data_IF_207389681306
#
_entry.id   IF_207389681306
#
_cell.length_a   1.000
_cell.length_b   1.000
_cell.length_c   1.000
_cell.angle_alpha   90.00
_cell.angle_beta   90.00
_cell.angle_gamma   90.00
#
_symmetry.space_group_name_H-M   'P 1'
#
loop_
_entity.id
_entity.type
_entity.pdbx_description
1 polymer ?
#
# COMPACT_ATOMS: atom_id res chain seq x y z
N UNK A 1 -7.38 -6.44 11.48
CA UNK A 1 -5.90 -6.96 11.60
C UNK A 1 -5.31 -7.34 12.97
N UNK A 2 -4.19 -8.05 12.86
CA UNK A 2 -4.33 -8.98 13.89
C UNK A 2 -2.55 -8.34 14.49
N UNK A 3 -1.89 -7.25 13.41
CA UNK A 3 -0.22 -6.58 13.50
C UNK A 3 -0.59 -5.18 14.62
N UNK A 4 -1.67 -4.56 14.36
CA UNK A 4 -2.39 -3.57 15.17
C UNK A 4 -3.29 -3.95 16.71
N UNK A 5 -3.66 -4.81 16.82
CA UNK A 5 -4.12 -5.74 18.08
C UNK A 5 -3.00 -5.68 19.23
N UNK A 6 -1.64 -6.43 18.21
CA UNK A 6 -0.57 -6.68 18.89
C UNK A 6 0.57 -4.72 19.45
N UNK A 7 0.58 -4.25 18.40
CA UNK A 7 1.20 -3.00 19.07
C UNK A 7 0.14 -2.25 19.76
N UNK A 8 -1.14 -2.13 19.90
CA UNK A 8 -1.28 -1.50 20.92
C UNK A 8 -1.69 -2.40 22.54
N UNK A 9 -1.46 -3.71 22.32
CA UNK A 9 -1.47 -4.30 23.82
C UNK A 9 0.13 -4.19 23.99
N UNK A 10 1.15 -3.75 22.79
CA UNK A 10 2.37 -3.41 23.32
C UNK A 10 2.85 -1.53 24.00
N UNK A 11 1.84 -1.45 23.43
CA UNK A 11 1.49 0.17 23.70
C UNK A 11 1.10 0.50 25.19
N UNK A 12 0.16 -0.44 25.54
CA UNK A 12 -0.58 -0.56 27.16
C UNK A 12 0.33 -0.70 28.19
N UNK A 13 1.47 -1.08 27.66
CA UNK A 13 2.35 -1.61 29.12
C UNK A 13 3.91 -0.69 28.65
N UNK A 14 3.39 0.20 28.11
CA UNK A 14 4.84 1.37 27.75
C UNK A 14 5.87 1.22 26.55
N UNK A 15 5.75 -0.10 25.73
CA UNK A 15 6.34 -0.20 24.84
C UNK A 15 5.88 0.58 23.42
N UNK A 16 5.87 1.44 22.87
CA UNK A 16 5.25 2.21 22.53
C UNK A 16 6.43 3.68 22.19
N UNK A 17 6.64 4.30 20.76
CA UNK A 17 7.42 5.98 20.59
C UNK A 17 6.56 6.44 21.24
N UNK A 18 6.96 7.91 21.39
CA UNK A 18 5.85 8.68 21.74
C UNK A 18 5.82 9.71 20.83
N UNK A 19 6.47 9.86 19.37
CA UNK A 19 7.03 10.86 18.61
C UNK A 19 6.47 10.03 17.15
N UNK A 20 6.47 11.15 16.77
CA UNK A 20 5.98 10.04 14.99
C UNK A 20 7.24 9.93 14.41
N UNK A 21 8.10 10.73 14.39
CA UNK A 21 9.33 10.74 13.77
C UNK A 21 9.82 9.26 13.66
N UNK A 22 10.36 8.88 15.14
CA UNK A 22 10.94 7.29 15.10
C UNK A 22 10.12 6.30 14.27
N UNK A 23 8.72 6.36 14.49
CA UNK A 23 8.35 5.74 13.52
C UNK A 23 7.97 5.55 11.94
N UNK A 24 8.24 7.06 11.76
CA UNK A 24 8.38 6.84 10.10
C UNK A 24 9.71 6.90 9.97
N UNK A 25 10.88 7.08 10.77
CA UNK A 25 12.23 6.36 10.54
C UNK A 25 12.28 5.00 10.06
N UNK A 26 11.48 4.04 10.81
CA UNK A 26 11.89 2.83 11.09
C UNK A 26 10.73 2.66 9.73
N UNK A 27 9.65 2.86 9.14
CA UNK A 27 9.31 2.69 7.88
C UNK A 27 10.21 2.85 7.09
N UNK A 28 11.32 3.68 6.85
CA UNK A 28 12.50 3.78 5.87
C UNK A 28 13.57 2.77 5.94
N UNK A 29 13.83 2.66 7.15
CA UNK A 29 14.63 1.21 7.75
C UNK A 29 14.67 0.10 6.98
N UNK A 30 13.18 -0.15 7.30
CA UNK A 30 12.13 -2.01 6.57
C UNK A 30 11.99 -1.58 5.17
N UNK A 31 12.29 -0.60 4.45
CA UNK A 31 11.78 -0.29 2.99
C UNK A 31 13.66 -0.58 2.51
N UNK A 32 14.64 -0.62 3.59
CA UNK A 32 16.31 -0.01 2.94
C UNK A 32 16.02 -1.26 2.98
N UNK A 33 15.94 -2.02 4.29
CA UNK A 33 16.01 -3.84 4.05
C UNK A 33 15.27 -4.71 3.35
N UNK A 34 13.97 -4.65 2.95
CA UNK A 34 13.81 -4.77 1.70
C UNK A 34 14.55 -5.09 0.44
N UNK A 35 15.01 -3.69 0.27
CA UNK A 35 15.72 -3.63 -1.04
C UNK A 35 16.95 -3.83 -0.77
N UNK A 36 17.72 -4.08 0.40
CA UNK A 36 19.08 -5.18 0.85
C UNK A 36 18.54 -6.44 -0.11
N UNK A 37 17.80 -6.83 0.31
CA UNK A 37 17.97 -8.35 0.04
C UNK A 37 17.30 -8.78 -1.29
N UNK A 38 16.64 -7.93 -1.85
CA UNK A 38 15.99 -7.74 -3.26
C UNK A 38 16.92 -7.85 -4.32
N UNK A 39 18.52 -7.15 -3.88
CA UNK A 39 19.37 -6.78 -4.91
C UNK A 39 20.26 -7.69 -4.05
N UNK A 40 20.26 -8.87 -3.59
CA UNK A 40 21.39 -9.77 -3.76
C UNK A 40 21.64 -10.22 -5.25
N UNK A 41 22.98 -10.73 -5.54
CA UNK A 41 23.16 -11.52 -6.49
C UNK A 41 22.53 -12.98 -6.55
N UNK A 42 22.30 -13.21 -5.28
CA UNK A 42 21.08 -14.62 -5.27
C UNK A 42 20.33 -14.22 -4.63
N UNK A 43 18.99 -14.17 -4.67
CA UNK A 43 18.39 -13.59 -3.64
C UNK A 43 17.84 -14.63 -2.81
N UNK A 44 17.94 -14.71 -1.29
CA UNK A 44 16.73 -15.54 -0.28
C UNK A 44 15.81 -15.33 -0.05
N UNK A 45 14.64 -15.74 -0.50
CA UNK A 45 13.61 -16.05 -0.70
C UNK A 45 12.66 -16.14 0.86
N UNK A 46 13.72 -16.65 1.91
CA UNK A 46 12.89 -16.65 2.97
C UNK A 46 13.19 -14.97 3.91
N UNK A 47 14.40 -14.94 3.78
CA UNK A 47 14.83 -12.84 3.91
C UNK A 47 13.95 -11.81 3.54
N UNK A 48 13.86 -12.15 2.22
CA UNK A 48 12.90 -10.82 1.66
C UNK A 48 11.28 -11.17 2.11
N UNK A 49 10.97 -12.28 2.24
CA UNK A 49 9.40 -12.18 3.13
C UNK A 49 9.64 -12.36 4.18
N UNK A 50 10.46 -12.14 5.22
CA UNK A 50 10.75 -11.59 6.51
C UNK A 50 10.55 -9.98 6.61
N UNK A 51 11.45 -9.18 5.53
CA UNK A 51 11.68 -7.76 5.37
C UNK A 51 10.78 -7.42 5.00
N UNK A 52 10.05 -7.97 4.35
CA UNK A 52 8.63 -7.38 3.94
C UNK A 52 7.46 -7.61 4.83
N UNK A 53 7.37 -8.42 5.65
CA UNK A 53 6.63 -8.59 6.78
C UNK A 53 6.88 -7.76 7.87
N UNK A 54 8.17 -7.04 7.97
CA UNK A 54 8.93 -6.16 9.16
C UNK A 54 8.48 -4.63 8.25
N UNK A 55 8.41 -3.97 7.04
CA UNK A 55 8.11 -3.56 6.23
C UNK A 55 6.28 -2.93 6.13
N UNK A 56 5.63 -4.31 6.37
CA UNK A 56 4.11 -4.15 6.84
C UNK A 56 4.22 -4.32 7.80
N UNK A 57 4.23 -4.79 8.89
CA UNK A 57 4.48 -4.47 10.32
C UNK A 57 4.88 -2.87 10.88
N UNK A 58 5.88 -2.41 10.21
CA UNK A 58 5.78 -0.96 10.30
C UNK A 58 5.03 0.06 9.89
N UNK A 59 4.79 -0.01 8.64
CA UNK A 59 3.76 0.96 8.06
C UNK A 59 1.83 0.49 8.82
N UNK A 60 1.66 -0.44 9.34
CA UNK A 60 0.47 -0.55 10.25
C UNK A 60 0.96 0.08 11.45
N UNK A 61 2.04 0.19 12.17
CA UNK A 61 2.63 0.64 13.36
C UNK A 61 2.60 2.66 13.26
N UNK A 62 2.85 2.75 11.71
CA UNK A 62 2.32 4.11 11.35
C UNK A 62 1.09 4.19 11.35
N UNK A 63 0.42 4.01 10.55
CA UNK A 63 -0.90 3.90 10.05
C UNK A 63 -1.76 4.15 12.06
N UNK A 64 -1.33 3.23 12.59
CA UNK A 64 -1.62 3.40 14.26
C UNK A 64 -1.39 4.80 15.24
N UNK A 65 -0.16 5.33 14.75
CA UNK A 65 0.74 6.41 15.45
C UNK A 65 -0.27 7.94 14.30
N UNK A 66 -0.94 7.65 13.38
CA UNK A 66 -1.42 8.70 12.70
C UNK A 66 -3.17 8.81 13.29
N UNK A 67 -3.30 7.93 13.73
CA UNK A 67 -4.89 7.57 14.48
C UNK A 67 -5.62 7.01 13.27
N UNK A 68 -5.18 5.97 12.82
CA UNK A 68 -6.18 5.66 11.43
C UNK A 68 -6.05 3.49 11.91
N UNK A 69 -6.99 2.95 11.27
CA UNK A 69 -7.28 1.93 11.22
C UNK A 69 -6.43 0.96 9.74
N UNK A 70 -5.82 0.42 10.04
CA UNK A 70 -4.67 0.08 8.88
C UNK A 70 -5.54 -0.69 7.72
N UNK A 71 -6.51 -1.68 8.60
CA UNK A 71 -7.29 -2.30 7.88
C UNK A 71 -8.57 -1.66 7.03
N UNK A 72 -9.07 -0.74 7.69
CA UNK A 72 -10.14 -0.09 7.08
C UNK A 72 -9.10 1.01 5.95
N UNK A 73 -7.87 1.39 6.46
CA UNK A 73 -7.99 2.47 5.51
C UNK A 73 -7.33 1.69 4.00
N UNK A 74 -6.98 0.29 4.31
CA UNK A 74 -6.34 -0.53 3.00
C UNK A 74 -7.97 -1.06 2.28
N UNK A 75 -8.77 -1.32 3.51
CA UNK A 75 -10.85 -1.66 2.58
C UNK A 75 -10.57 -0.58 1.23
N UNK A 76 -10.87 0.49 2.00
CA UNK A 76 -11.11 2.08 1.16
C UNK A 76 -10.48 1.86 -0.06
N UNK A 77 -9.05 2.02 -0.02
CA UNK A 77 -8.37 2.17 -0.88
C UNK A 77 -8.58 0.90 -2.08
N UNK A 78 -8.74 -0.32 -1.70
CA UNK A 78 -9.22 -1.34 -2.54
C UNK A 78 -10.53 -1.06 -3.23
N UNK A 79 -11.42 -0.51 -2.44
CA UNK A 79 -12.90 -0.35 -3.19
C UNK A 79 -12.21 0.88 -4.27
N UNK A 80 -11.33 1.78 -3.95
CA UNK A 80 -11.09 3.21 -4.64
C UNK A 80 -10.53 2.29 -5.57
N UNK A 81 -9.23 1.43 -5.93
CA UNK A 81 -8.89 0.62 -6.81
C UNK A 81 -9.81 0.09 -7.50
N UNK A 82 -10.72 -0.75 -7.57
CA UNK A 82 -11.21 -1.61 -8.24
C UNK A 82 -12.71 -0.71 -8.86
N UNK A 83 -13.21 0.48 -8.15
CA UNK A 83 -14.14 1.64 -8.81
C UNK A 83 -13.57 1.98 -10.10
N UNK A 84 -12.31 2.48 -10.06
CA UNK A 84 -11.19 2.86 -10.99
C UNK A 84 -11.37 1.96 -12.31
N UNK A 85 -10.73 0.99 -11.50
CA UNK A 85 -10.55 -0.26 -12.82
C UNK A 85 -11.85 -0.54 -13.53
N UNK A 86 -13.25 -0.62 -13.11
CA UNK A 86 -14.33 -0.50 -13.57
C UNK A 86 -14.68 -0.05 -14.63
N UNK A 87 -14.54 1.52 -14.08
CA UNK A 87 -14.45 2.71 -14.57
C UNK A 87 -13.51 3.10 -16.41
N UNK A 88 -12.47 2.72 -15.67
CA UNK A 88 -11.71 2.12 -17.16
C UNK A 88 -12.03 1.47 -18.14
N UNK A 89 -12.34 0.17 -18.05
CA UNK A 89 -13.18 -0.84 -18.39
C UNK A 89 -14.13 -0.22 -19.32
N UNK A 90 -15.11 0.42 -18.80
CA UNK A 90 -16.29 0.77 -19.28
C UNK A 90 -16.02 1.71 -19.95
N UNK A 91 -14.64 3.16 -19.98
CA UNK A 91 -14.11 3.69 -20.86
C UNK A 91 -13.63 3.06 -22.15
N UNK A 92 -12.54 2.08 -21.71
CA UNK A 92 -12.35 0.79 -23.16
C UNK A 92 -13.33 0.23 -24.59
N UNK A 93 -14.34 -0.22 -23.44
CA UNK A 93 -15.28 -0.40 -24.10
C UNK A 93 -16.50 0.30 -24.59
N UNK A 94 -16.51 1.88 -24.60
CA UNK A 94 -16.83 3.00 -25.24
C UNK A 94 -16.09 3.25 -26.33
N UNK A 95 -14.82 3.14 -26.23
CA UNK A 95 -14.23 3.24 -27.40
C UNK A 95 -14.13 2.16 -29.06
N UNK A 96 -14.62 1.46 -28.22
CA UNK A 96 -14.02 -0.33 -29.07
C UNK A 96 -13.04 -0.71 -28.95
N UNK A 97 -12.31 -1.11 -27.39
CA UNK A 97 -11.29 -1.17 -27.25
C UNK A 97 -11.22 -2.37 -26.33
N UNK A 98 -10.60 -3.08 -25.85
CA UNK A 98 -10.45 -4.57 -24.95
C UNK A 98 -9.39 -4.20 -24.58
N UNK A 99 -9.58 -3.98 -22.82
CA UNK A 99 -8.50 -4.12 -21.37
C UNK A 99 -7.41 -4.99 -22.03
N UNK A 100 -7.30 -6.35 -22.07
CA UNK A 100 -6.78 -7.49 -22.63
C UNK A 100 -5.44 -6.72 -24.16
N UNK A 101 -6.57 -5.43 -24.70
CA UNK A 101 -5.35 -5.13 -26.16
C UNK A 101 -4.77 -3.99 -26.33
N UNK A 102 -4.83 -2.89 -25.17
CA UNK A 102 -4.36 -1.59 -24.36
C UNK A 102 -2.84 -1.89 -24.16
N UNK A 103 -2.13 -1.10 -24.45
CA UNK A 103 -0.86 -0.84 -24.27
C UNK A 103 -0.79 -0.23 -22.65
N UNK A 104 0.37 -0.43 -21.59
CA UNK A 104 0.25 0.45 -20.41
C UNK A 104 0.24 1.73 -20.60
N UNK A 105 0.65 2.48 -21.59
CA UNK A 105 0.29 3.59 -22.13
C UNK A 105 -0.68 4.59 -21.93
N UNK A 106 -1.93 3.65 -22.99
CA UNK A 106 -3.31 3.98 -23.21
C UNK A 106 -4.18 3.12 -21.57
N UNK A 107 -3.58 2.14 -20.99
CA UNK A 107 -4.17 2.23 -19.53
C UNK A 107 -4.15 2.93 -18.58
N UNK A 108 -3.07 3.56 -18.52
CA UNK A 108 -2.52 4.79 -17.66
C UNK A 108 -3.64 5.83 -18.16
N UNK A 109 -3.69 6.50 -19.15
CA UNK A 109 -4.05 7.58 -20.01
C UNK A 109 -5.25 7.47 -19.43
N UNK A 110 -6.41 6.58 -19.39
CA UNK A 110 -7.89 6.45 -19.25
C UNK A 110 -7.89 6.09 -17.48
N UNK A 111 -6.50 5.18 -16.90
CA UNK A 111 -6.55 5.62 -15.46
C UNK A 111 -7.02 7.15 -14.68
N UNK A 112 -6.11 7.98 -15.42
CA UNK A 112 -5.46 9.37 -15.30
C UNK A 112 -7.24 9.97 -15.35
N UNK A 113 -7.33 9.66 -16.60
CA UNK A 113 -9.11 10.48 -16.79
C UNK A 113 -10.18 10.01 -16.10
N UNK A 114 -10.27 8.85 -15.65
CA UNK A 114 -11.30 8.29 -14.65
C UNK A 114 -11.26 8.66 -13.30
N UNK A 115 -9.51 9.32 -12.83
CA UNK A 115 -8.83 9.84 -11.71
C UNK A 115 -9.68 11.46 -11.44
N UNK A 116 -9.18 11.75 -12.78
CA UNK A 116 -9.93 13.27 -12.80
C UNK A 116 -11.62 13.70 -12.13
N UNK A 117 -12.14 12.53 -13.08
CA UNK A 117 -13.84 13.18 -13.17
C UNK A 117 -14.25 12.46 -11.71
N UNK A 118 -13.69 11.87 -10.91
CA UNK A 118 -14.00 11.48 -9.30
C UNK A 118 -13.29 12.67 -8.59
N UNK A 119 -12.41 13.45 -8.96
CA UNK A 119 -12.09 14.87 -7.98
C UNK A 119 -12.99 15.82 -8.33
N UNK A 120 -13.96 16.23 -9.07
CA UNK A 120 -14.80 16.55 -9.79
C UNK A 120 -16.32 17.00 -9.98
N UNK A 121 -16.28 15.40 -8.49
CA UNK A 121 -17.99 15.79 -7.97
C UNK A 121 -17.40 15.52 -6.19
#
# INVERSE_FOLDING_TARGET
MRAQKIQKRCANVGFDWTTLGPVVDKVYEEIDEVMYEARQAVIDQAKLEEEMGDLLFATVNLARHLGTKAEIALQKANEKFERRFSRSGAYCCRRGLEMTGVDLETMEEVWQQVKRQEIDL
#
